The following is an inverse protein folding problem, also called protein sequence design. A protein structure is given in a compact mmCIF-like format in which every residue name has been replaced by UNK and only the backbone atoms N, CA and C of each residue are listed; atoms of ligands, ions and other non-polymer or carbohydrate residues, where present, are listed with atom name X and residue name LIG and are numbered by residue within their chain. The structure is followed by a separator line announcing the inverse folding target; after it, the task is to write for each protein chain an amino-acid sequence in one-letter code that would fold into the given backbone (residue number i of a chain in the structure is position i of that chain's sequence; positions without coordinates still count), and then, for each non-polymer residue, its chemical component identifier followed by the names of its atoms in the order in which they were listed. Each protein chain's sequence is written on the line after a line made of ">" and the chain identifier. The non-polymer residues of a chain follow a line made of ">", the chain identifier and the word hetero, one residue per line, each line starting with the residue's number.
data_IF_352235780469
#
_entry.id   IF_352235780469
#
_cell.length_a   1.000
_cell.length_b   1.000
_cell.length_c   1.000
_cell.angle_alpha   90.00
_cell.angle_beta   90.00
_cell.angle_gamma   90.00
#
_symmetry.space_group_name_H-M   'P 1'
#
loop_
_entity.id
_entity.type
_entity.pdbx_description
1 polymer ?
#
# COMPACT_ATOMS: atom_id res chain seq x y z
N UNK A 1 -11.79 5.24 24.99
CA UNK A 1 -13.21 4.38 24.52
C UNK A 1 -13.79 6.09 24.56
N UNK A 2 -14.29 6.80 23.88
CA UNK A 2 -15.21 7.83 23.80
C UNK A 2 -17.01 7.99 24.02
N UNK A 3 -17.25 6.53 23.45
CA UNK A 3 -18.60 6.21 24.07
C UNK A 3 -18.68 5.14 24.81
N UNK A 4 -19.87 4.71 25.70
CA UNK A 4 -20.49 3.71 26.76
C UNK A 4 -21.91 3.95 26.46
N UNK A 5 -22.76 2.92 26.90
CA UNK A 5 -23.39 2.50 27.75
C UNK A 5 -24.03 2.59 29.10
N UNK A 6 -25.10 3.72 29.32
CA UNK A 6 -25.28 3.85 30.72
C UNK A 6 -26.44 3.01 31.48
N UNK A 7 -27.24 3.23 32.75
CA UNK A 7 -27.23 2.16 33.41
C UNK A 7 -29.15 2.02 32.36
N UNK A 8 -29.39 3.11 31.44
CA UNK A 8 -30.83 3.17 30.82
C UNK A 8 -30.69 2.72 29.25
N UNK A 9 -29.34 2.16 28.96
CA UNK A 9 -29.23 1.39 27.86
C UNK A 9 -28.76 2.62 26.94
N UNK A 10 -28.65 4.00 27.04
CA UNK A 10 -28.33 4.73 26.29
C UNK A 10 -26.76 5.32 25.80
N UNK A 11 -26.55 5.80 25.04
CA UNK A 11 -25.18 5.97 24.30
C UNK A 11 -24.56 7.38 25.40
N UNK A 12 -23.69 7.05 25.73
CA UNK A 12 -23.41 8.54 26.42
C UNK A 12 -21.69 9.00 26.05
N UNK A 13 -21.25 9.81 25.96
CA UNK A 13 -20.08 10.36 25.49
C UNK A 13 -19.35 10.85 26.89
N UNK A 14 -18.20 10.26 26.87
CA UNK A 14 -17.09 10.38 28.19
C UNK A 14 -16.91 11.96 28.78
N UNK A 15 -17.27 12.67 27.59
CA UNK A 15 -17.25 14.00 28.31
C UNK A 15 -18.69 14.59 29.21
N UNK A 16 -19.89 13.81 28.90
CA UNK A 16 -21.01 13.86 29.98
C UNK A 16 -21.21 13.14 30.92
N UNK A 17 -20.26 12.18 31.09
CA UNK A 17 -20.37 10.79 32.12
C UNK A 17 -20.18 11.32 33.29
N UNK A 18 -20.73 10.93 34.36
CA UNK A 18 -20.06 11.48 35.71
C UNK A 18 -19.82 9.95 35.78
N UNK A 19 -18.72 10.63 37.12
CA UNK A 19 -18.41 9.26 38.31
C UNK A 19 -18.90 8.44 38.90
N UNK A 20 -19.94 8.77 39.36
CA UNK A 20 -21.19 8.51 40.49
C UNK A 20 -22.42 7.55 39.76
N UNK A 21 -21.97 7.30 38.05
CA UNK A 21 -22.78 6.33 37.17
C UNK A 21 -21.92 5.18 36.94
N UNK A 22 -22.86 4.09 36.85
CA UNK A 22 -22.02 2.66 36.43
C UNK A 22 -22.27 2.84 34.17
N UNK A 23 -21.15 2.59 33.87
CA UNK A 23 -21.24 2.08 32.35
C UNK A 23 -20.43 1.30 32.03
N UNK A 24 -20.89 0.37 30.67
CA UNK A 24 -20.92 -0.59 30.04
C UNK A 24 -20.37 -0.62 28.60
N UNK A 25 -19.37 -1.47 27.56
CA UNK A 25 -18.99 -1.60 27.04
C UNK A 25 -20.04 -1.90 25.71
N UNK A 26 -20.11 -0.82 24.61
CA UNK A 26 -21.44 -1.34 23.82
C UNK A 26 -21.10 -2.56 22.87
N UNK A 27 -19.65 -2.72 22.69
CA UNK A 27 -19.52 -3.82 22.23
C UNK A 27 -19.59 -5.63 22.66
N UNK A 28 -19.26 -5.24 24.23
CA UNK A 28 -18.52 -6.86 25.36
C UNK A 28 -20.15 -6.57 26.47
N UNK A 29 -20.39 -5.49 26.44
CA UNK A 29 -21.22 -4.98 27.50
C UNK A 29 -20.35 -5.18 29.16
N UNK A 30 -19.08 -5.23 29.29
CA UNK A 30 -18.40 -5.50 30.32
C UNK A 30 -18.25 -3.92 31.06
N UNK A 31 -18.20 -4.10 32.08
CA UNK A 31 -17.97 -2.67 32.93
C UNK A 31 -17.02 -2.04 32.36
N UNK A 32 -17.09 -0.19 32.53
CA UNK A 32 -16.20 0.73 32.11
C UNK A 32 -15.69 1.43 33.43
N UNK A 33 -14.52 2.40 33.20
CA UNK A 33 -14.20 2.81 34.11
C UNK A 33 -14.27 4.40 33.57
N UNK A 34 -14.31 5.11 34.26
CA UNK A 34 -14.72 7.10 33.55
C UNK A 34 -13.18 7.30 33.98
N UNK A 35 -12.61 7.75 33.38
CA UNK A 35 -10.97 8.35 33.62
C UNK A 35 -11.06 9.93 33.28
N UNK A 36 -11.73 10.38 34.18
CA UNK A 36 -11.25 12.15 34.05
C UNK A 36 -10.86 12.95 34.84
N UNK A 37 -9.91 13.61 34.98
CA UNK A 37 -9.01 14.21 35.28
C UNK A 37 -8.41 15.29 34.65
N UNK A 38 -7.68 16.49 35.59
CA UNK A 38 -7.10 18.03 34.83
C UNK A 38 -6.36 17.67 33.51
N UNK A 39 -5.49 16.53 32.97
CA UNK A 39 -4.36 16.58 32.52
C UNK A 39 -4.87 15.62 31.32
N UNK A 40 -5.66 14.30 31.46
CA UNK A 40 -6.14 13.49 31.10
C UNK A 40 -7.41 13.64 30.30
N UNK A 41 -7.53 13.30 29.10
CA UNK A 41 -8.89 13.39 28.06
C UNK A 41 -9.75 12.56 28.99
N UNK A 42 -11.13 12.93 28.95
CA UNK A 42 -11.98 12.40 30.02
C UNK A 42 -12.91 10.90 28.45
N UNK A 43 -12.49 9.45 29.21
CA UNK A 43 -12.59 8.61 28.35
C UNK A 43 -13.11 7.13 29.01
N UNK A 44 -13.45 6.46 28.41
CA UNK A 44 -13.79 5.10 29.14
C UNK A 44 -12.56 4.12 28.87
N UNK A 45 -12.20 3.40 29.63
CA UNK A 45 -11.36 2.40 29.82
C UNK A 45 -12.27 0.64 30.45
N UNK A 46 -11.70 -0.31 30.06
CA UNK A 46 -12.33 -1.69 30.58
C UNK A 46 -11.52 -1.68 31.90
N UNK A 47 -12.24 -2.41 32.82
CA UNK A 47 -11.30 -2.80 33.96
C UNK A 47 -10.45 -3.68 33.62
N UNK A 48 -8.88 -3.83 34.64
CA UNK A 48 -8.03 -4.66 33.95
C UNK A 48 -8.55 -6.15 34.08
N UNK A 49 -7.51 -6.99 33.21
CA UNK A 49 -8.17 -8.15 32.70
C UNK A 49 -9.53 -8.44 32.59
N UNK A 50 -10.50 -7.66 31.64
CA UNK A 50 -11.42 -7.82 31.27
C UNK A 50 -11.12 -8.17 29.44
N UNK A 51 -11.12 -9.28 28.50
CA UNK A 51 -10.54 -9.16 27.32
C UNK A 51 -12.39 -8.77 26.19
N UNK A 52 -11.79 -7.40 25.77
CA UNK A 52 -12.88 -7.12 25.09
C UNK A 52 -12.45 -7.90 23.68
N UNK A 53 -13.09 -8.62 22.64
CA UNK A 53 -13.00 -9.06 21.12
C UNK A 53 -12.75 -8.29 20.52
N UNK A 54 -13.62 -6.89 20.50
CA UNK A 54 -13.47 -5.98 19.86
C UNK A 54 -12.27 -4.76 19.88
N UNK A 55 -11.69 -4.99 21.20
CA UNK A 55 -11.30 -4.07 21.98
C UNK A 55 -9.15 -4.66 21.74
N UNK A 56 -7.99 -3.67 21.25
CA UNK A 56 -6.83 -3.82 21.82
C UNK A 56 -6.99 -2.75 22.98
N UNK A 57 -6.24 -3.51 24.40
CA UNK A 57 -6.01 -3.08 25.67
C UNK A 57 -5.29 -1.02 25.40
N UNK A 58 -6.07 -0.83 26.54
CA UNK A 58 -5.75 0.54 26.69
C UNK A 58 -5.56 1.72 25.74
N UNK A 59 -6.80 2.29 25.23
CA UNK A 59 -5.88 3.68 24.05
C UNK A 59 -5.32 4.36 24.63
N UNK A 60 -4.41 4.95 23.77
CA UNK A 60 -3.50 5.52 23.85
C UNK A 60 -4.27 7.00 24.00
N UNK A 61 -3.21 8.39 24.56
CA UNK A 61 -4.11 9.90 24.29
C UNK A 61 -4.00 10.41 23.16
N UNK A 62 -2.73 9.83 22.06
CA UNK A 62 -2.44 10.25 21.13
C UNK A 62 -3.68 9.30 20.22
N UNK A 63 -4.29 8.05 20.52
CA UNK A 63 -5.32 7.43 19.50
C UNK A 63 -6.83 8.55 20.28
N UNK A 64 -6.57 8.90 21.54
CA UNK A 64 -8.25 9.59 21.68
C UNK A 64 -8.57 10.68 20.92
N UNK A 65 -7.18 11.97 21.04
CA UNK A 65 -6.88 13.10 20.56
C UNK A 65 -7.16 12.85 18.67
N UNK A 66 -6.13 11.88 18.48
CA UNK A 66 -6.90 12.01 17.08
C UNK A 66 -8.04 11.43 16.17
N UNK A 67 -8.95 10.57 17.22
CA UNK A 67 -10.06 10.08 16.73
C UNK A 67 -11.27 11.56 16.97
N UNK A 68 -10.88 12.40 17.75
CA UNK A 68 -11.91 13.58 17.85
C UNK A 68 -11.72 14.44 17.25
N UNK A 69 -10.11 14.74 16.46
CA UNK A 69 -9.88 15.43 15.56
C UNK A 69 -10.50 15.02 14.19
N UNK A 70 -9.94 13.95 13.76
CA UNK A 70 -10.88 13.27 12.53
C UNK A 70 -12.56 13.05 12.64
N UNK A 71 -13.12 12.66 14.10
CA UNK A 71 -14.44 13.21 13.80
C UNK A 71 -14.92 14.74 14.03
N UNK A 72 -14.27 15.49 14.78
CA UNK A 72 -14.53 17.20 13.94
C UNK A 72 -14.42 17.57 12.58
N UNK A 73 -13.67 17.03 11.86
CA UNK A 73 -13.13 17.01 10.05
C UNK A 73 -13.92 16.64 9.78
N UNK A 74 -14.59 14.85 9.58
CA UNK A 74 -15.42 14.31 9.42
C UNK A 74 -16.92 15.15 9.24
N UNK A 75 -17.06 15.53 10.62
CA UNK A 75 -18.47 16.22 10.75
C UNK A 75 -18.61 17.63 10.17
N UNK A 76 -17.70 17.85 9.95
CA UNK A 76 -17.26 19.47 9.21
C UNK A 76 -18.18 19.34 7.49
N UNK A 77 -17.93 18.13 6.75
CA UNK A 77 -17.88 17.31 5.38
C UNK A 77 -19.50 16.58 5.61
N UNK A 78 -19.79 15.76 6.58
CA UNK A 78 -20.81 14.79 6.43
C UNK A 78 -21.73 14.97 7.47
N UNK A 79 -23.26 15.00 7.43
CA UNK A 79 -24.29 15.27 7.57
C UNK A 79 -24.42 14.03 9.25
N UNK A 80 -23.88 12.89 9.28
CA UNK A 80 -24.09 11.60 9.65
C UNK A 80 -22.48 10.86 10.17
N UNK A 81 -22.09 11.54 11.43
CA UNK A 81 -20.51 10.52 11.74
C UNK A 81 -20.92 10.20 13.09
N UNK A 82 -20.57 9.18 13.35
CA UNK A 82 -20.86 8.22 14.42
C UNK A 82 -19.70 7.89 14.62
N UNK A 83 -18.68 8.54 16.48
CA UNK A 83 -17.47 8.05 17.14
C UNK A 83 -18.23 6.28 17.23
N UNK A 84 -17.20 5.61 17.26
CA UNK A 84 -17.15 4.04 18.13
C UNK A 84 -18.50 3.23 17.89
N UNK A 85 -19.43 3.18 16.31
CA UNK A 85 -20.55 2.81 16.30
C UNK A 85 -20.33 1.07 16.18
N UNK A 86 -21.04 0.99 17.05
CA UNK A 86 -21.10 -0.94 16.86
C UNK A 86 -22.00 -1.33 15.79
N UNK A 87 -21.12 -2.11 14.46
CA UNK A 87 -21.89 -2.84 13.44
C UNK A 87 -22.23 -4.26 14.07
N UNK A 88 -23.59 -4.70 14.36
CA UNK A 88 -23.84 -5.60 15.03
C UNK A 88 -23.55 -6.91 14.08
N UNK A 89 -23.93 -7.19 12.66
CA UNK A 89 -23.85 -7.79 11.95
C UNK A 89 -22.52 -8.60 11.65
N UNK A 90 -21.41 -7.53 11.58
CA UNK A 90 -19.87 -8.07 12.04
C UNK A 90 -19.34 -7.98 12.93
N UNK A 91 -20.03 -7.83 13.88
CA UNK A 91 -19.17 -7.43 15.38
C UNK A 91 -17.84 -6.58 15.94
N UNK A 92 -18.04 -5.79 14.90
CA UNK A 92 -17.05 -4.46 14.74
C UNK A 92 -17.76 -3.42 15.34
N UNK A 93 -16.43 -2.33 15.12
CA UNK A 93 -16.70 -1.00 16.24
C UNK A 93 -15.71 -0.35 15.63
N UNK A 94 -15.49 0.28 14.34
CA UNK A 94 -14.73 1.30 13.56
C UNK A 94 -14.34 2.44 14.58
N UNK A 95 -13.63 3.22 14.69
CA UNK A 95 -13.28 4.14 15.39
C UNK A 95 -14.35 5.67 14.84
N UNK A 96 -14.55 5.76 13.47
CA UNK A 96 -15.28 6.16 12.95
C UNK A 96 -16.35 5.51 11.97
N UNK A 97 -17.75 6.26 12.04
CA UNK A 97 -18.22 5.19 10.86
C UNK A 97 -19.35 6.32 10.58
N UNK A 98 -19.44 6.97 8.82
CA UNK A 98 -19.94 7.79 8.59
C UNK A 98 -20.68 7.30 6.90
N UNK A 99 -21.85 7.76 6.58
CA UNK A 99 -22.49 8.21 4.98
C UNK A 99 -22.07 8.94 4.36
N UNK A 100 -21.47 8.40 3.33
CA UNK A 100 -21.21 9.96 2.34
C UNK A 100 -22.10 9.96 1.73
N UNK A 101 -22.19 10.86 0.93
CA UNK A 101 -22.92 11.94 -0.37
C UNK A 101 -23.99 10.93 -0.81
N UNK A 102 -22.80 9.63 -1.34
CA UNK A 102 -23.66 8.81 -2.66
C UNK A 102 -24.25 7.30 -1.48
N UNK A 103 -24.34 7.63 -0.19
CA UNK A 103 -24.87 6.89 0.60
C UNK A 103 -24.04 5.13 0.94
N UNK A 104 -22.48 5.71 0.86
CA UNK A 104 -21.10 4.95 1.01
C UNK A 104 -21.40 4.72 2.18
N UNK A 105 -21.44 3.33 2.99
CA UNK A 105 -21.35 3.14 4.15
C UNK A 105 -19.45 2.74 4.64
N UNK A 106 -18.67 4.08 5.07
CA UNK A 106 -17.56 4.10 5.14
C UNK A 106 -16.96 4.32 7.21
N UNK A 107 -16.29 2.99 6.86
CA UNK A 107 -15.31 2.76 8.37
C UNK A 107 -14.16 3.85 7.88
N UNK A 108 -14.12 4.45 9.48
CA UNK A 108 -12.38 4.84 9.66
C UNK A 108 -11.70 4.39 10.57
N UNK A 109 -10.69 3.78 10.77
CA UNK A 109 -9.73 3.11 11.52
C UNK A 109 -8.64 4.09 11.32
N UNK A 110 -8.35 4.65 13.40
CA UNK A 110 -7.18 5.40 13.28
C UNK A 110 -6.18 4.22 14.05
N UNK A 111 -5.29 3.67 13.50
CA UNK A 111 -3.99 2.69 14.38
C UNK A 111 -3.25 3.85 14.62
N UNK A 112 -3.01 3.71 16.03
CA UNK A 112 -1.52 3.97 17.16
C UNK A 112 -1.42 3.30 17.52
N UNK A 113 -1.38 1.78 17.83
CA UNK A 113 -0.90 0.68 18.55
C UNK A 113 -0.36 -0.13 17.46
N UNK A 114 0.55 -1.70 18.35
CA UNK A 114 0.47 -2.52 17.33
C UNK A 114 -0.77 -2.99 17.15
N UNK A 115 -0.90 -3.61 15.74
CA UNK A 115 -1.93 -4.45 15.11
C UNK A 115 -1.14 -5.63 13.95
N UNK A 116 -1.74 -6.71 14.47
CA UNK A 116 -0.86 -8.26 13.68
C UNK A 116 -1.61 -7.48 12.11
N UNK A 117 -0.62 -8.27 11.39
CA UNK A 117 -0.90 -8.16 9.69
C UNK A 117 -2.49 -9.35 9.68
N UNK A 118 -2.72 -10.23 10.46
CA UNK A 118 -3.77 -11.42 9.70
C UNK A 118 -5.02 -10.60 10.36
N UNK A 119 -4.95 -9.68 12.13
CA UNK A 119 -5.93 -8.89 12.67
C UNK A 119 -6.02 -8.01 11.51
N UNK A 120 -5.54 -6.92 10.97
CA UNK A 120 -5.94 -6.16 9.97
C UNK A 120 -6.35 -6.48 8.80
N UNK A 121 -6.03 -7.72 7.86
CA UNK A 121 -6.68 -8.50 6.86
C UNK A 121 -7.91 -9.00 7.16
N UNK A 122 -8.25 -9.72 8.32
CA UNK A 122 -9.24 -10.07 8.80
C UNK A 122 -10.19 -8.75 9.32
N UNK A 123 -9.92 -8.11 9.70
CA UNK A 123 -11.38 -6.82 10.02
C UNK A 123 -11.57 -6.10 8.19
N UNK A 124 -10.18 -5.82 7.87
CA UNK A 124 -10.28 -5.56 5.70
C UNK A 124 -11.15 -5.95 5.50
N UNK A 125 -11.47 -7.17 5.71
CA UNK A 125 -12.20 -8.38 4.70
C UNK A 125 -13.39 -8.41 5.52
N UNK A 126 -13.35 -8.48 6.49
CA UNK A 126 -15.27 -8.23 6.81
C UNK A 126 -16.10 -7.31 6.87
N UNK A 127 -15.40 -6.42 6.59
CA UNK A 127 -16.15 -4.67 6.32
C UNK A 127 -16.05 -4.57 4.93
N UNK A 128 -15.10 -5.35 3.69
CA UNK A 128 -15.76 -5.37 2.32
C UNK A 128 -16.83 -6.46 2.20
N UNK A 129 -16.61 -7.20 2.47
CA UNK A 129 -17.43 -8.48 2.70
C UNK A 129 -19.37 -8.31 3.06
N UNK A 130 -19.20 -6.85 3.62
CA UNK A 130 -20.89 -6.43 4.34
C UNK A 130 -20.60 -5.04 3.66
N UNK A 131 -19.96 -4.46 2.57
CA UNK A 131 -20.69 -3.62 1.31
C UNK A 131 -19.65 -2.59 2.26
N UNK A 132 -19.04 -2.62 3.35
CA UNK A 132 -18.46 -1.23 3.81
C UNK A 132 -17.04 -1.16 3.12
N UNK A 133 -16.70 0.44 2.49
CA UNK A 133 -15.75 0.81 2.89
C UNK A 133 -14.58 1.19 3.92
N UNK A 134 -13.61 1.34 4.13
CA UNK A 134 -12.79 1.44 4.76
C UNK A 134 -11.59 2.29 4.65
N UNK A 135 -11.08 3.08 5.46
CA UNK A 135 -9.91 4.51 5.57
C UNK A 135 -9.26 3.75 6.46
N UNK A 136 -7.98 3.75 6.65
CA UNK A 136 -7.10 2.83 7.62
C UNK A 136 -6.22 3.87 7.66
N UNK A 137 -5.79 5.02 8.75
CA UNK A 137 -5.26 5.90 8.83
C UNK A 137 -3.90 6.20 10.28
N UNK A 138 -2.90 5.97 9.91
CA UNK A 138 -1.85 5.94 10.53
C UNK A 138 -1.74 6.93 11.72
N UNK A 139 -1.33 6.69 12.76
CA UNK A 139 -1.10 7.58 14.02
C UNK A 139 0.88 7.88 14.13
N UNK A 140 1.40 8.98 14.89
CA UNK A 140 1.87 9.37 15.15
C UNK A 140 3.45 8.39 15.32
N UNK A 141 3.03 7.31 15.78
CA UNK A 141 3.70 6.04 16.58
C UNK A 141 4.06 5.36 15.69
N UNK A 142 3.92 4.89 14.34
CA UNK A 142 4.16 4.31 13.73
C UNK A 142 4.82 4.47 12.02
N UNK A 143 5.83 5.29 12.32
CA UNK A 143 7.62 5.60 11.48
C UNK A 143 7.54 4.66 10.47
N UNK A 144 7.25 5.39 9.32
CA UNK A 144 7.94 4.56 8.22
C UNK A 144 9.52 4.28 8.03
N UNK A 145 10.20 2.78 8.72
CA UNK A 145 12.01 2.97 8.19
C UNK A 145 12.02 3.27 6.70
N UNK A 146 13.29 4.08 6.65
CA UNK A 146 13.61 4.95 5.60
C UNK A 146 13.85 3.57 4.61
N UNK A 147 14.03 2.44 4.46
CA UNK A 147 14.51 1.44 3.67
C UNK A 147 13.48 0.67 2.98
N UNK A 148 12.57 0.18 3.47
CA UNK A 148 11.37 -0.38 2.94
C UNK A 148 9.89 -0.22 3.79
N UNK A 149 9.21 -0.44 2.93
CA UNK A 149 7.44 -1.00 3.53
C UNK A 149 7.29 -2.10 3.63
N UNK A 150 7.03 -2.60 4.77
CA UNK A 150 6.96 -3.18 5.82
C UNK A 150 5.88 -4.63 4.75
N UNK A 151 5.64 -5.47 5.02
CA UNK A 151 4.14 -6.30 4.45
C UNK A 151 3.04 -5.82 5.44
N UNK A 152 3.18 -5.28 7.23
CA UNK A 152 2.05 -4.68 7.48
C UNK A 152 2.10 -3.34 7.19
N UNK A 153 2.51 -2.12 6.94
CA UNK A 153 2.17 -0.94 5.90
C UNK A 153 1.75 -1.53 4.80
N UNK A 154 2.27 -2.48 3.97
CA UNK A 154 1.22 -2.70 2.57
C UNK A 154 -0.25 -3.04 2.70
N UNK A 155 -0.90 -3.46 3.92
CA UNK A 155 -1.77 -3.55 4.22
C UNK A 155 -2.78 -1.87 4.15
N UNK A 156 -2.24 -1.09 4.45
CA UNK A 156 -2.58 1.06 4.83
C UNK A 156 -2.78 1.56 3.26
N UNK A 157 -1.58 0.42 2.20
CA UNK A 157 -1.87 1.02 0.77
C UNK A 157 -3.55 1.33 0.62
N UNK A 158 -3.81 2.54 -0.07
CA UNK A 158 -5.19 2.59 -0.98
C UNK A 158 -4.80 3.24 -1.87
N UNK A 159 -5.56 3.51 -2.72
CA UNK A 159 -5.57 3.99 -4.07
C UNK A 159 -6.12 5.63 -3.74
N UNK A 160 -5.25 6.99 -4.08
CA UNK A 160 -5.43 8.35 -3.89
C UNK A 160 -5.46 8.94 -5.37
N UNK A 161 -6.15 9.78 -5.36
CA UNK A 161 -5.34 11.12 -6.55
C UNK A 161 -4.07 11.11 -6.79
N UNK A 162 -3.19 10.73 -6.13
CA UNK A 162 -1.65 10.78 -5.76
C UNK A 162 -1.46 9.72 -5.88
N UNK A 163 -1.89 8.80 -6.36
CA UNK A 163 -1.66 7.28 -6.82
C UNK A 163 -1.72 6.35 -5.49
N UNK A 164 -0.83 5.35 -5.48
CA UNK A 164 -0.89 4.81 -4.29
C UNK A 164 -0.41 5.41 -2.98
N UNK A 165 -0.91 5.34 -2.15
CA UNK A 165 -1.00 6.17 -1.14
C UNK A 165 -1.13 5.16 0.24
N UNK A 166 -0.46 6.12 1.46
CA UNK A 166 -1.00 5.80 2.99
C UNK A 166 -1.12 6.75 3.27
N UNK A 167 -1.75 6.99 4.17
CA UNK A 167 -2.47 8.01 5.14
C UNK A 167 -1.74 7.83 6.55
N UNK A 168 -1.91 9.13 7.25
CA UNK A 168 -0.92 9.16 7.86
C UNK A 168 -1.37 10.80 9.05
N UNK A 169 -1.78 10.42 10.04
CA UNK A 169 -2.70 11.62 10.70
C UNK A 169 -1.39 12.10 11.59
N UNK A 170 -1.18 13.46 11.32
CA UNK A 170 -0.42 14.32 12.56
C UNK A 170 -1.11 15.21 13.24
N UNK A 171 -1.27 14.62 14.81
CA UNK A 171 -2.40 15.37 15.56
C UNK A 171 -2.04 17.08 15.77
N UNK A 172 -0.62 16.95 15.68
CA UNK A 172 -0.40 18.57 16.68
C UNK A 172 -0.26 19.26 15.41
N UNK A 173 -0.26 19.13 14.46
CA UNK A 173 -0.37 20.12 12.90
C UNK A 173 -1.81 19.53 12.90
N UNK A 174 -2.63 19.10 13.39
CA UNK A 174 -4.02 19.40 12.37
C UNK A 174 -3.82 18.75 10.90
N UNK A 175 -2.87 17.72 10.70
CA UNK A 175 -2.69 17.87 9.09
C UNK A 175 -2.82 16.05 8.96
N UNK A 176 -3.87 15.45 7.79
CA UNK A 176 -3.18 14.26 6.80
C UNK A 176 -2.01 14.17 6.21
N UNK A 177 -0.94 13.58 6.19
CA UNK A 177 -0.05 13.15 5.60
C UNK A 177 -0.13 12.11 4.56
N UNK A 178 -0.60 12.31 3.59
CA UNK A 178 -0.24 11.21 2.34
C UNK A 178 1.23 10.87 1.95
N UNK A 179 1.59 9.83 2.09
CA UNK A 179 2.83 9.16 1.89
C UNK A 179 2.54 8.43 0.12
N UNK A 180 3.16 8.57 -0.41
CA UNK A 180 3.14 8.04 -2.01
C UNK A 180 4.10 8.18 -2.55
N UNK A 181 3.97 7.92 -4.01
CA UNK A 181 5.54 7.74 -4.67
C UNK A 181 6.73 6.54 -4.65
N UNK A 182 6.19 5.59 -4.28
CA UNK A 182 6.68 4.46 -3.61
C UNK A 182 7.93 3.80 -4.48
N UNK A 183 8.79 4.28 -4.48
CA UNK A 183 9.86 4.49 -5.64
C UNK A 183 11.02 3.59 -5.23
N UNK A 184 11.98 2.81 -6.00
CA UNK A 184 13.52 2.62 -5.49
C UNK A 184 14.47 3.70 -5.87
N UNK A 185 15.09 4.34 -5.16
CA UNK A 185 16.24 4.73 -6.31
C UNK A 185 17.59 3.81 -6.96
N UNK A 186 18.48 4.29 -7.98
CA UNK A 186 19.37 3.87 -8.42
C UNK A 186 20.39 2.43 -7.47
N UNK A 187 20.19 3.20 -5.75
CA UNK A 187 20.88 2.28 -4.92
C UNK A 187 19.70 1.24 -3.90
N UNK A 188 18.32 1.20 -4.36
CA UNK A 188 17.26 0.18 -4.03
C UNK A 188 17.47 1.32 -2.35
N UNK A 189 17.68 2.12 -2.22
CA UNK A 189 16.98 3.17 -1.14
C UNK A 189 15.23 3.37 -1.60
N UNK A 190 14.32 3.22 -0.88
CA UNK A 190 12.87 3.84 -0.96
C UNK A 190 12.74 4.84 -0.91
N UNK A 191 12.86 6.01 -1.63
CA UNK A 191 12.18 7.10 -1.99
C UNK A 191 10.91 7.24 -1.84
N UNK A 192 9.76 7.86 -1.04
CA UNK A 192 8.60 8.54 -1.42
C UNK A 192 8.60 9.79 -1.17
N UNK A 193 7.23 10.64 -2.07
CA UNK A 193 6.74 11.96 -1.56
C UNK A 193 5.54 11.93 -0.50
N UNK A 194 6.38 13.09 0.57
CA UNK A 194 4.76 13.47 1.48
C UNK A 194 4.15 14.50 1.31
N UNK A 195 2.69 14.27 1.23
CA UNK A 195 1.89 15.98 0.67
C UNK A 195 1.46 15.77 2.00
N UNK A 196 0.80 16.96 2.52
CA UNK A 196 0.35 17.62 3.40
C UNK A 196 -0.93 17.94 3.39
N UNK A 197 -1.83 17.97 4.16
CA UNK A 197 -3.30 18.34 3.92
C UNK A 197 -4.10 18.93 5.66
N UNK A 198 -4.62 20.21 5.37
CA UNK A 198 -4.62 20.78 6.38
C UNK A 198 -6.19 20.36 7.22
N UNK A 199 -6.45 19.39 7.78
CA UNK A 199 -7.90 19.05 8.02
C UNK A 199 -8.97 20.25 8.01
N UNK A 200 -8.87 21.12 8.05
CA UNK A 200 -9.90 22.25 8.32
C UNK A 200 -9.99 22.50 6.38
N UNK A 201 -9.46 22.97 5.27
CA UNK A 201 -9.10 23.10 4.12
C UNK A 201 -9.56 22.18 3.34
N UNK A 202 -9.31 20.79 3.50
CA UNK A 202 -9.13 19.56 3.00
C UNK A 202 -10.12 18.85 2.72
N UNK A 203 -10.98 18.39 2.05
CA UNK A 203 -12.41 17.35 1.70
C UNK A 203 -11.70 15.93 2.27
N UNK A 204 -12.29 15.08 2.79
CA UNK A 204 -12.19 13.62 2.84
C UNK A 204 -12.63 13.11 1.41
N UNK A 205 -13.22 13.70 0.67
CA UNK A 205 -13.42 12.77 -0.40
C UNK A 205 -12.59 13.13 -1.71
N UNK A 206 -11.73 14.27 -1.68
CA UNK A 206 -10.42 14.51 -2.60
C UNK A 206 -9.72 13.50 -2.44
N UNK A 207 -9.06 13.36 -0.76
CA UNK A 207 -8.05 12.62 -0.38
C UNK A 207 -7.95 11.05 -0.31
N UNK A 208 -9.89 11.04 -0.39
CA UNK A 208 -9.84 9.45 -0.09
C UNK A 208 -10.84 8.37 -1.28
N UNK A 209 -11.53 9.07 -1.84
CA UNK A 209 -12.53 8.39 -2.91
C UNK A 209 -11.99 9.23 -4.70
N UNK A 210 -11.25 9.82 -4.81
CA UNK A 210 -11.04 9.84 -5.88
C UNK A 210 -9.75 8.75 -6.47
N UNK A 211 -10.46 8.30 -7.71
CA UNK A 211 -9.41 6.97 -8.19
C UNK A 211 -8.38 7.64 -8.78
N UNK A 212 -7.00 6.89 -9.23
CA UNK A 212 -5.96 7.35 -9.67
C UNK A 212 -6.22 7.69 -11.19
N UNK A 213 -7.16 8.60 -11.27
CA UNK A 213 -7.44 9.02 -13.12
C UNK A 213 -6.23 10.22 -13.52
N UNK A 214 -5.51 10.02 -14.15
CA UNK A 214 -4.70 10.89 -15.04
C UNK A 214 -3.36 11.50 -14.48
N UNK A 215 -3.24 11.42 -13.43
CA UNK A 215 -1.85 12.44 -13.00
C UNK A 215 -0.63 11.33 -12.74
N UNK A 216 0.33 11.27 -13.71
CA UNK A 216 1.83 11.28 -13.76
C UNK A 216 2.02 9.70 -13.32
N UNK A 217 1.85 8.43 -14.13
CA UNK A 217 2.66 7.61 -14.12
C UNK A 217 3.85 7.09 -15.48
N UNK A 218 4.03 7.91 -15.70
CA UNK A 218 4.72 8.36 -17.17
C UNK A 218 5.98 9.20 -16.86
N UNK A 219 7.12 8.96 -15.48
CA UNK A 219 8.12 9.46 -15.26
C UNK A 219 8.88 8.61 -15.16
N UNK A 220 9.94 7.66 -15.88
CA UNK A 220 10.80 6.98 -16.34
C UNK A 220 12.11 7.18 -15.66
N UNK A 221 12.82 6.88 -15.11
CA UNK A 221 14.49 7.17 -14.49
C UNK A 221 14.85 6.18 -14.92
N UNK A 222 16.37 6.07 -16.08
CA UNK A 222 16.51 5.05 -16.72
C UNK A 222 17.36 4.48 -15.37
N UNK A 223 17.49 3.28 -14.46
CA UNK A 223 18.72 2.59 -13.31
C UNK A 223 19.99 3.11 -14.53
N UNK A 224 20.77 3.19 -12.73
CA UNK A 224 22.50 2.46 -13.13
C UNK A 224 22.86 1.30 -13.02
N UNK A 225 22.38 1.06 -14.66
CA UNK A 225 22.45 -0.55 -14.77
C UNK A 225 23.74 -0.84 -14.53
N UNK A 226 24.71 -0.22 -14.70
CA UNK A 226 26.34 -0.69 -14.45
C UNK A 226 26.58 -1.04 -13.32
N UNK A 227 26.32 -0.11 -12.34
CA UNK A 227 25.96 -0.08 -10.75
C UNK A 227 25.38 -1.24 -10.35
N UNK A 228 24.73 -1.55 -10.84
CA UNK A 228 23.63 -2.48 -10.29
C UNK A 228 24.07 -3.83 -11.16
N UNK A 229 24.27 -4.13 -11.95
CA UNK A 229 24.95 -5.17 -12.68
C UNK A 229 26.15 -5.92 -11.80
N UNK A 230 26.92 -4.85 -10.96
CA UNK A 230 28.03 -4.75 -9.86
C UNK A 230 27.36 -5.24 -8.60
N UNK A 231 26.49 -4.97 -8.06
CA UNK A 231 26.18 -5.26 -7.01
C UNK A 231 25.44 -6.56 -7.32
N UNK A 232 24.63 -6.57 -8.26
CA UNK A 232 24.01 -8.42 -7.80
C UNK A 232 24.76 -9.20 -8.01
N UNK A 233 26.05 -9.19 -8.69
CA UNK A 233 27.27 -10.04 -9.50
C UNK A 233 28.01 -10.50 -7.64
N UNK A 234 28.25 -8.90 -7.25
CA UNK A 234 28.71 -9.53 -5.78
C UNK A 234 27.56 -10.10 -4.83
N UNK A 235 26.39 -9.65 -4.81
CA UNK A 235 25.47 -10.56 -3.76
C UNK A 235 25.00 -12.29 -4.20
N UNK A 236 25.12 -12.34 -5.67
CA UNK A 236 25.32 -14.13 -5.47
C UNK A 236 26.74 -14.51 -5.40
N UNK A 237 28.02 -14.02 -5.59
CA UNK A 237 28.95 -15.05 -4.77
C UNK A 237 29.05 -14.64 -3.35
N UNK A 238 28.03 -13.91 -2.82
CA UNK A 238 27.90 -13.83 -1.25
C UNK A 238 26.77 -15.04 -0.98
N UNK A 239 25.74 -15.46 -1.57
CA UNK A 239 24.97 -16.43 -1.97
C UNK A 239 23.95 -16.07 -1.55
N UNK A 240 23.50 -14.80 -1.54
CA UNK A 240 22.07 -13.98 -1.13
C UNK A 240 21.07 -15.21 -1.75
N UNK A 241 20.32 -15.25 -1.03
CA UNK A 241 18.84 -16.24 -0.88
C UNK A 241 18.17 -15.86 -1.90
N UNK A 242 17.84 -14.58 -1.69
CA UNK A 242 16.46 -13.84 -2.15
C UNK A 242 16.67 -14.20 -3.84
N UNK A 243 17.91 -14.39 -4.54
CA UNK A 243 18.03 -14.47 -6.12
C UNK A 243 18.49 -15.97 -6.18
N UNK A 244 18.15 -16.84 -5.30
CA UNK A 244 18.54 -18.11 -6.27
C UNK A 244 17.55 -18.94 -6.90
N UNK A 245 16.66 -17.94 -6.60
CA UNK A 245 15.10 -18.34 -7.97
C UNK A 245 15.51 -18.16 -9.36
N UNK A 246 16.08 -16.86 -9.35
CA UNK A 246 16.40 -16.40 -10.64
C UNK A 246 17.94 -17.43 -10.93
N UNK A 247 18.68 -17.08 -10.22
CA UNK A 247 19.93 -18.00 -10.44
C UNK A 247 20.04 -19.43 -11.44
N UNK A 248 18.70 -20.51 -10.54
CA UNK A 248 18.35 -21.46 -11.14
C UNK A 248 17.67 -21.35 -12.40
N UNK A 249 16.63 -20.17 -12.36
CA UNK A 249 16.30 -20.02 -13.69
C UNK A 249 17.08 -19.34 -14.76
N UNK A 250 18.13 -18.45 -14.52
CA UNK A 250 18.83 -18.28 -15.46
C UNK A 250 20.18 -19.76 -16.27
N UNK A 251 20.62 -20.52 -15.06
CA UNK A 251 21.13 -21.80 -15.00
C UNK A 251 20.46 -22.91 -16.13
N UNK A 252 18.78 -22.93 -15.70
CA UNK A 252 18.04 -24.09 -16.83
C UNK A 252 18.25 -23.42 -18.25
N UNK A 253 17.81 -22.07 -18.76
CA UNK A 253 17.62 -21.69 -19.78
C UNK A 253 19.37 -21.48 -20.50
N UNK A 254 20.37 -22.24 -19.88
CA UNK A 254 21.65 -21.89 -20.07
C UNK A 254 22.45 -20.45 -20.50
N UNK A 255 21.64 -19.13 -19.22
CA UNK A 255 22.00 -17.82 -19.29
C UNK A 255 23.06 -17.80 -17.74
N UNK A 256 22.94 -16.84 -17.88
CA UNK A 256 23.54 -16.02 -16.23
C UNK A 256 23.64 -14.29 -16.23
N UNK A 257 23.87 -14.27 -15.16
CA UNK A 257 24.07 -12.67 -15.02
C UNK A 257 24.79 -11.86 -16.01
N UNK A 258 25.94 -12.36 -16.76
CA UNK A 258 26.76 -12.04 -17.51
C UNK A 258 26.26 -12.18 -18.97
N UNK A 259 25.10 -12.83 -19.14
CA UNK A 259 24.54 -13.05 -20.45
C UNK A 259 23.27 -12.85 -21.14
N UNK A 260 22.38 -12.66 -19.49
CA UNK A 260 21.06 -12.16 -19.82
C UNK A 260 20.90 -10.45 -20.43
N UNK A 261 19.88 -10.18 -20.75
CA UNK A 261 19.83 -8.74 -21.18
C UNK A 261 19.50 -8.11 -19.64
N UNK A 262 19.98 -6.85 -20.14
CA UNK A 262 19.98 -5.29 -18.93
C UNK A 262 18.64 -4.97 -17.98
N UNK A 263 17.83 -5.41 -18.98
CA UNK A 263 16.46 -4.58 -19.33
C UNK A 263 15.92 -5.19 -17.95
N UNK A 264 16.19 -6.32 -17.38
CA UNK A 264 15.99 -6.96 -16.17
C UNK A 264 16.33 -5.53 -14.94
N UNK A 265 17.32 -5.08 -15.15
CA UNK A 265 17.86 -4.44 -13.96
C UNK A 265 16.94 -3.08 -14.02
N UNK A 266 16.00 -2.51 -14.94
CA UNK A 266 15.25 -1.45 -14.58
C UNK A 266 14.48 -1.23 -13.48
N UNK A 267 14.09 -0.42 -12.66
CA UNK A 267 13.15 0.18 -11.60
C UNK A 267 12.04 0.34 -12.09
N UNK A 268 11.10 -0.21 -11.85
CA UNK A 268 9.78 -0.03 -12.39
C UNK A 268 8.81 0.32 -11.47
N UNK A 269 7.82 1.20 -11.25
CA UNK A 269 7.13 1.55 -10.68
C UNK A 269 5.98 0.51 -9.71
N UNK A 270 5.58 0.66 -8.75
CA UNK A 270 5.08 -0.51 -8.04
C UNK A 270 5.89 -1.70 -7.70
N UNK A 271 6.75 -1.83 -8.69
CA UNK A 271 7.38 -3.25 -8.25
C UNK A 271 7.45 -3.90 -7.10
N UNK A 272 7.64 -3.19 -6.02
CA UNK A 272 7.16 -3.67 -4.40
C UNK A 272 6.09 -4.54 -4.15
N UNK A 273 5.02 -4.14 -4.83
CA UNK A 273 3.60 -4.81 -4.70
C UNK A 273 4.05 -6.52 -5.08
N UNK A 274 4.66 -7.07 -5.88
CA UNK A 274 5.25 -8.38 -5.91
C UNK A 274 6.21 -8.95 -5.32
N UNK A 275 5.95 -9.85 -4.59
CA UNK A 275 6.64 -10.63 -3.83
C UNK A 275 7.85 -11.40 -4.06
N UNK A 276 7.98 -11.94 -5.57
CA UNK A 276 8.94 -12.32 -6.12
C UNK A 276 10.05 -11.40 -6.68
N UNK A 277 10.91 -11.94 -6.65
CA UNK A 277 12.39 -10.70 -6.76
C UNK A 277 12.05 -9.86 -7.99
N UNK A 278 12.04 -8.35 -8.23
CA UNK A 278 12.03 -7.61 -9.45
C UNK A 278 12.89 -8.36 -10.90
N UNK A 279 14.09 -8.84 -10.66
CA UNK A 279 14.74 -9.46 -12.08
C UNK A 279 14.13 -10.67 -12.71
N UNK A 280 13.67 -11.54 -11.40
CA UNK A 280 13.21 -12.38 -11.88
C UNK A 280 11.74 -12.38 -12.54
N UNK A 281 10.46 -11.45 -12.02
CA UNK A 281 9.71 -11.33 -12.69
C UNK A 281 9.82 -11.28 -14.27
N UNK A 282 10.53 -10.32 -14.65
CA UNK A 282 10.97 -9.03 -15.92
C UNK A 282 11.65 -10.07 -16.13
N UNK A 283 12.74 -10.86 -16.19
CA UNK A 283 13.03 -12.19 -16.88
C UNK A 283 12.05 -12.91 -17.54
N UNK A 284 11.06 -13.39 -16.85
CA UNK A 284 10.14 -14.04 -16.77
C UNK A 284 9.27 -13.72 -18.30
N UNK A 285 8.82 -12.07 -17.77
CA UNK A 285 7.89 -11.73 -18.73
C UNK A 285 8.87 -11.14 -20.22
N UNK A 286 10.62 -10.63 -20.41
CA UNK A 286 11.17 -10.86 -21.64
C UNK A 286 11.55 -11.98 -22.25
N UNK A 287 11.37 -13.15 -21.18
CA UNK A 287 11.41 -14.38 -22.07
C UNK A 287 9.90 -14.77 -22.63
N UNK A 288 8.90 -14.38 -22.44
CA UNK A 288 7.44 -14.74 -23.04
C UNK A 288 7.35 -13.76 -24.03
N UNK A 289 7.86 -12.23 -23.85
CA UNK A 289 7.93 -11.19 -25.44
C UNK A 289 9.06 -12.13 -26.34
N UNK A 290 10.26 -12.82 -25.67
CA UNK A 290 11.13 -12.97 -26.95
C UNK A 290 10.50 -14.74 -27.78
N UNK A 291 9.70 -14.63 -27.14
CA UNK A 291 8.89 -16.35 -27.85
C UNK A 291 7.88 -15.75 -29.13
N UNK A 292 7.32 -14.47 -28.84
CA UNK A 292 6.49 -14.36 -30.00
C UNK A 292 7.30 -13.87 -31.08
N UNK A 293 7.24 -13.96 -32.42
CA UNK A 293 7.58 -13.48 -33.77
C UNK A 293 7.49 -12.08 -33.76
N UNK A 294 8.88 -11.55 -34.58
CA UNK A 294 8.50 -10.11 -35.01
C UNK A 294 7.38 -9.89 -35.80
N UNK A 295 7.19 -8.71 -35.14
CA UNK A 295 5.81 -8.14 -35.77
C UNK A 295 4.39 -8.45 -35.43
N UNK A 296 4.69 -10.03 -34.82
CA UNK A 296 3.20 -10.45 -33.83
C UNK A 296 2.68 -8.96 -32.56
N UNK A 297 1.51 -9.03 -33.15
CA UNK A 297 0.37 -7.94 -32.24
C UNK A 297 -0.41 -8.98 -30.90
N UNK A 298 -0.14 -8.41 -30.10
CA UNK A 298 -0.69 -8.52 -29.00
C UNK A 298 -1.24 -7.78 -28.15
N UNK A 299 -2.70 -8.02 -27.13
CA UNK A 299 -3.69 -7.27 -26.66
C UNK A 299 -3.25 -7.36 -25.31
N UNK A 300 -3.53 -6.59 -24.27
CA UNK A 300 -3.64 -6.25 -22.98
C UNK A 300 -4.02 -8.17 -22.20
N UNK A 301 -5.45 -8.20 -23.19
CA UNK A 301 -5.82 -9.05 -22.26
C UNK A 301 -4.77 -10.70 -22.82
N UNK A 302 -4.67 -10.81 -23.75
CA UNK A 302 -3.70 -11.32 -24.66
C UNK A 302 -2.78 -11.80 -23.17
N UNK A 303 -1.96 -10.79 -22.84
CA UNK A 303 -1.10 -10.63 -22.21
C UNK A 303 -1.29 -10.70 -21.23
N UNK A 304 -2.01 -10.67 -20.43
CA UNK A 304 -2.60 -11.42 -18.95
C UNK A 304 -2.83 -12.65 -19.05
N UNK A 305 -3.30 -13.50 -20.13
CA UNK A 305 -3.06 -14.61 -20.34
C UNK A 305 -1.74 -15.41 -20.26
N UNK A 306 -0.65 -14.87 -21.19
CA UNK A 306 0.57 -15.47 -21.34
C UNK A 306 1.22 -15.69 -19.65
N UNK A 307 0.73 -14.14 -18.90
CA UNK A 307 1.41 -13.78 -17.79
C UNK A 307 1.04 -14.88 -16.30
N UNK A 308 -0.39 -15.72 -16.36
CA UNK A 308 -0.76 -16.64 -15.90
C UNK A 308 -0.30 -17.21 -15.27
N UNK A 309 0.85 -18.26 -16.11
CA UNK A 309 1.88 -19.18 -15.73
C UNK A 309 2.95 -18.43 -15.00
N UNK A 310 2.94 -17.43 -14.85
CA UNK A 310 4.28 -16.75 -14.28
C UNK A 310 3.65 -17.11 -12.24
N UNK A 311 2.34 -17.65 -11.82
CA UNK A 311 2.65 -17.93 -10.82
C UNK A 311 2.90 -16.59 -9.74
N UNK A 312 2.64 -15.26 -10.10
CA UNK A 312 3.24 -14.31 -9.08
C UNK A 312 2.87 -14.03 -8.21
N UNK A 313 3.27 -13.76 -6.49
CA UNK A 313 2.81 -13.55 -5.71
C UNK A 313 2.46 -12.01 -5.46
N UNK A 314 1.67 -11.94 -4.92
CA UNK A 314 1.32 -10.37 -4.76
C UNK A 314 1.41 -10.40 -2.76
N UNK A 315 2.25 -8.97 -2.46
CA UNK A 315 1.48 -8.93 -0.99
C UNK A 315 0.25 -8.33 -0.80
N UNK A 316 -0.43 -8.67 0.38
CA UNK A 316 -1.40 -8.25 0.69
C UNK A 316 -1.81 -6.90 0.90
N UNK A 317 -2.70 -6.28 0.09
CA UNK A 317 -3.38 -4.91 -0.03
C UNK A 317 -4.68 -5.11 -0.06
N UNK A 318 -5.50 -5.03 0.69
CA UNK A 318 -6.83 -5.45 0.56
C UNK A 318 -7.72 -4.24 0.15
N UNK A 319 -6.98 -3.15 0.10
CA UNK A 319 -7.78 -1.97 -0.79
C UNK A 319 -7.05 -1.66 -2.04
N UNK A 320 -6.40 -2.10 -2.53
CA UNK A 320 -6.42 -2.32 -3.60
C UNK A 320 -6.61 -3.15 -4.87
N UNK A 321 -7.87 -2.84 -5.51
CA UNK A 321 -8.16 -3.79 -6.79
C UNK A 321 -7.18 -4.39 -7.34
N UNK A 322 -7.61 -5.65 -7.77
CA UNK A 322 -6.94 -6.55 -8.95
C UNK A 322 -6.02 -5.85 -9.87
N UNK A 323 -7.02 -5.12 -10.36
CA UNK A 323 -6.67 -4.78 -11.90
C UNK A 323 -5.98 -3.80 -12.10
N UNK A 324 -5.45 -2.94 -10.23
CA UNK A 324 -4.15 -2.10 -10.12
C UNK A 324 -3.10 -2.89 -9.61
N UNK A 325 -3.08 -4.13 -9.49
CA UNK A 325 -1.96 -4.83 -8.86
C UNK A 325 -1.47 -5.19 -10.68
N UNK A 326 -2.07 -5.73 -11.19
CA UNK A 326 -1.21 -5.57 -12.93
C UNK A 326 -0.55 -4.46 -13.12
N UNK A 327 -1.00 -3.65 -12.75
CA UNK A 327 -0.84 -2.00 -13.52
C UNK A 327 1.03 -2.51 -13.39
N UNK A 328 1.59 -2.58 -12.65
CA UNK A 328 3.03 -3.05 -13.01
C UNK A 328 3.58 -3.65 -13.96
N UNK A 329 3.30 -4.45 -14.59
CA UNK A 329 3.54 -5.09 -16.03
C UNK A 329 3.51 -4.94 -17.07
N UNK A 330 2.30 -3.76 -17.03
CA UNK A 330 2.39 -2.80 -18.07
C UNK A 330 3.18 -1.67 -18.60
N UNK A 331 3.58 -1.36 -17.09
CA UNK A 331 4.35 -0.47 -16.84
C UNK A 331 6.22 -1.25 -17.27
N UNK A 332 5.99 -2.22 -17.33
CA UNK A 332 7.55 -2.96 -17.98
C UNK A 332 7.13 -3.10 -19.18
N UNK A 333 6.08 -2.98 -19.58
CA UNK A 333 5.64 -3.21 -21.55
C UNK A 333 6.22 -1.58 -22.15
N UNK A 334 5.96 -0.56 -21.34
CA UNK A 334 6.15 0.53 -21.50
C UNK A 334 7.19 0.82 -21.56
N UNK A 335 8.31 0.82 -20.68
CA UNK A 335 9.80 0.39 -20.24
C UNK A 335 10.28 -0.08 -21.85
N UNK A 336 9.71 -1.09 -22.21
CA UNK A 336 9.76 -2.04 -23.42
C UNK A 336 9.85 -1.35 -24.51
N UNK A 337 8.99 -0.80 -24.54
CA UNK A 337 8.60 0.53 -25.83
C UNK A 337 9.53 1.30 -25.99
N UNK A 338 10.27 2.35 -25.05
CA UNK A 338 10.92 3.10 -24.81
C UNK A 338 12.72 2.33 -25.17
N UNK A 339 12.94 1.15 -25.04
CA UNK A 339 13.68 0.16 -25.37
C UNK A 339 14.02 -0.13 -27.22
N UNK A 340 12.80 0.19 -27.31
CA UNK A 340 12.24 -0.46 -29.01
C UNK A 340 12.08 -1.17 -29.50
N UNK A 341 11.91 -2.30 -28.23
CA UNK A 341 11.61 -3.81 -28.36
C UNK A 341 10.26 -3.99 -28.58
N UNK A 342 9.34 -3.09 -27.90
CA UNK A 342 7.95 -3.33 -28.49
C UNK A 342 7.50 -2.02 -29.24
N UNK A 343 6.15 -1.74 -29.95
CA UNK A 343 5.97 -0.60 -30.29
C UNK A 343 3.83 -0.25 -29.48
N UNK A 344 3.77 0.48 -28.89
CA UNK A 344 2.35 1.21 -28.25
C UNK A 344 1.08 1.28 -29.54
N UNK A 345 0.74 0.12 -30.24
CA UNK A 345 -0.39 0.83 -31.40
C UNK A 345 -1.42 1.36 -30.96
N UNK A 346 -2.05 1.23 -29.60
CA UNK A 346 -3.31 1.97 -29.04
C UNK A 346 -2.52 1.14 -27.45
N UNK A 347 -3.45 2.16 -26.51
CA UNK A 347 -3.34 2.47 -25.09
C UNK A 347 -3.75 0.75 -24.46
N UNK A 348 -4.05 -0.26 -25.43
CA UNK A 348 -4.43 -1.76 -24.50
C UNK A 348 -3.91 -2.78 -26.00
N UNK A 349 -2.56 -2.53 -26.91
CA UNK A 349 -2.12 -3.27 -27.67
C UNK A 349 -0.84 -2.83 -28.34
N UNK A 350 0.04 -3.83 -28.36
CA UNK A 350 1.69 -3.68 -28.78
C UNK A 350 1.78 -4.33 -29.92
N UNK A 351 2.96 -4.09 -30.78
CA UNK A 351 3.67 -4.91 -31.43
C UNK A 351 4.76 -5.49 -31.07
N UNK A 352 5.29 -6.61 -31.00
CA UNK A 352 6.78 -6.62 -31.22
C UNK A 352 7.69 -6.55 -31.99
N UNK A 353 8.65 -5.44 -31.99
CA UNK A 353 9.76 -5.20 -33.06
C UNK A 353 10.76 -5.79 -32.85
N UNK A 354 11.44 -6.37 -32.02
CA UNK A 354 12.79 -6.67 -32.41
C UNK A 354 13.14 -7.66 -30.97
N UNK A 355 14.18 -8.77 -31.35
CA UNK A 355 14.49 -9.74 -30.09
C UNK A 355 15.10 -8.60 -29.06
N UNK A 356 14.55 -9.56 -27.83
CA UNK A 356 15.46 -9.25 -26.71
C UNK A 356 16.70 -9.22 -26.61
N UNK A 357 17.67 -8.22 -26.29
CA UNK A 357 19.18 -8.07 -26.77
C UNK A 357 19.58 -9.35 -25.15
N UNK A 358 20.50 -9.56 -25.62
CA UNK A 358 21.41 -11.10 -25.02
C UNK A 358 22.58 -10.63 -25.14
N UNK A 359 23.45 -11.17 -24.44
CA UNK A 359 25.21 -10.91 -24.71
C UNK A 359 26.19 -12.43 -24.77
N UNK A 360 27.11 -12.46 -25.63
CA UNK A 360 27.87 -13.60 -25.73
C UNK A 360 28.37 -13.77 -23.99
N UNK A 361 29.08 -13.01 -23.94
CA UNK A 361 29.74 -12.59 -22.26
C UNK A 361 29.70 -11.53 -21.59
N UNK A 362 30.43 -11.18 -20.31
CA UNK A 362 30.72 -10.29 -19.45
C UNK A 362 30.95 -9.19 -20.02
N UNK A 363 31.67 -8.95 -21.39
CA UNK A 363 32.70 -7.88 -21.53
C UNK A 363 32.13 -7.10 -22.58
N UNK A 364 31.46 -8.24 -23.39
CA UNK A 364 30.32 -7.60 -24.33
C UNK A 364 29.12 -6.54 -23.85
N UNK A 365 28.76 -7.12 -22.73
CA UNK A 365 27.90 -6.58 -21.79
C UNK A 365 27.86 -5.33 -20.71
N UNK A 366 29.41 -5.48 -19.99
CA UNK A 366 30.04 -4.21 -19.24
C UNK A 366 30.03 -3.20 -20.82
N UNK A 367 30.63 -3.40 -21.77
CA UNK A 367 30.79 -2.28 -22.90
C UNK A 367 29.71 -1.54 -23.37
N UNK A 368 28.56 -2.26 -22.86
CA UNK A 368 27.06 -1.89 -23.23
C UNK A 368 26.51 -1.04 -22.13
N UNK A 369 26.40 -1.73 -21.05
CA UNK A 369 26.44 -0.94 -19.96
C UNK A 369 27.31 0.80 -20.09
N UNK A 370 28.34 0.25 -20.04
CA UNK A 370 29.23 1.75 -19.80
C UNK A 370 29.01 3.11 -20.75
N UNK A 371 28.09 2.47 -22.10
CA UNK A 371 27.72 3.48 -23.28
C UNK A 371 26.27 3.89 -22.57
N UNK A 372 25.72 2.86 -22.05
CA UNK A 372 24.17 3.09 -21.46
C UNK A 372 24.20 4.14 -20.56
N UNK A 373 25.12 4.24 -19.62
CA UNK A 373 25.44 5.00 -18.45
C UNK A 373 26.27 6.75 -18.75
N UNK A 374 26.70 6.80 -19.94
CA UNK A 374 26.89 7.45 -20.09
C UNK A 374 25.76 9.21 -21.21
N UNK A 375 24.75 7.65 -21.47
CA UNK A 375 23.30 8.81 -22.51
C UNK A 375 22.90 9.37 -20.51
N UNK A 376 23.37 8.89 -19.39
CA UNK A 376 22.34 9.07 -18.14
C UNK A 376 23.09 10.63 -17.82
N UNK A 377 24.15 11.23 -18.08
CA UNK A 377 24.83 12.24 -17.21
C UNK A 377 24.18 13.72 -17.98
#
# INVERSE_FOLDING_TARGET
>A
MLLAIDEQNKKILAEHATKEQNYRCPSCKNPLILKQGKIVTTHFAHYPAKKCFSFSEGESMDHIEGKKLLFRWLSSHYSTVELEAFLPQIQQRPDLYFENERKDKVCVEFQCSKLSSDEMLKRTLSYQRHNYSVWWILGPNSALKQDKISALQKLFVFPSHLGLSIARLNIFKEHLELINDFGYSSKEKLNWTETNFSLENSSPDLIFTQNPEAGQLKKFKRTDYLYTHHKYMKQIKYKNKNLLSLVEKLYRNRESLHTVSYLIYQSINYEWMIRNHPMEWKYDVLQIINKLPEAHIFSRKEFLTYIKELKLKYYDMPLVQDNMRTTVLFFFLDFLCLEGILTEINSNTWRKNKSVISYSNEGEKIKHLYLLSQQLC
#
